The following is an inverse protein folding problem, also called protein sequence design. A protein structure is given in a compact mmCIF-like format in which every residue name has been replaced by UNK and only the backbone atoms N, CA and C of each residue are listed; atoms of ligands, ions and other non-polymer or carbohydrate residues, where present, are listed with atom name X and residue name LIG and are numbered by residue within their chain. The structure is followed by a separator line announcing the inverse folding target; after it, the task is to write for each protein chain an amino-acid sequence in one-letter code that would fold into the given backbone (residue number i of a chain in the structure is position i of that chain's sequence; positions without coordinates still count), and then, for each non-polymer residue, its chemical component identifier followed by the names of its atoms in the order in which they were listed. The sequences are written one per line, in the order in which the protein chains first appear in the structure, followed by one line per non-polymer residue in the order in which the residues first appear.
data_IF_629929193906
#
_entry.id   IF_629929193906
#
_cell.length_a   1.000
_cell.length_b   1.000
_cell.length_c   1.000
_cell.angle_alpha   90.00
_cell.angle_beta   90.00
_cell.angle_gamma   90.00
#
_symmetry.space_group_name_H-M   'P 1'
#
loop_
_entity.id
_entity.type
_entity.pdbx_description
1 polymer ?
#
# COMPACT_ATOMS: atom_id res chain seq x y z
N UNK A 1 -5.78 0.21 -18.79
CA UNK A 1 -4.79 0.19 -18.07
C UNK A 1 -4.88 -1.57 -17.78
N UNK A 2 -3.85 -2.17 -17.55
CA UNK A 2 -3.42 -3.67 -17.94
C UNK A 2 -3.56 -4.24 -16.36
N UNK A 3 -4.90 -4.61 -15.95
CA UNK A 3 -5.47 -4.90 -15.05
C UNK A 3 -4.98 -6.21 -14.35
N UNK A 4 -3.79 -6.77 -14.98
CA UNK A 4 -3.24 -7.75 -14.36
C UNK A 4 -3.20 -8.10 -12.59
N UNK A 5 -3.45 -9.03 -11.94
CA UNK A 5 -4.05 -8.94 -10.55
C UNK A 5 -1.87 -8.86 -9.95
N UNK A 6 -1.39 -8.37 -9.29
CA UNK A 6 -0.14 -8.52 -9.14
C UNK A 6 -0.16 -9.25 -7.34
N UNK A 7 0.51 -10.84 -7.51
CA UNK A 7 0.00 -11.43 -6.60
C UNK A 7 1.37 -12.02 -5.75
N UNK A 8 1.16 -11.58 -4.03
CA UNK A 8 1.77 -10.94 -3.45
C UNK A 8 1.79 -12.15 -2.06
N UNK A 9 2.56 -12.41 -1.38
CA UNK A 9 2.60 -13.20 0.11
C UNK A 9 2.68 -11.89 0.87
N UNK A 10 2.27 -12.29 2.11
CA UNK A 10 2.32 -11.96 3.79
C UNK A 10 3.27 -12.34 3.85
N UNK A 11 4.16 -11.48 4.62
CA UNK A 11 5.40 -11.57 4.98
C UNK A 11 5.26 -11.47 6.44
N UNK A 12 6.74 -11.42 7.09
CA UNK A 12 6.66 -11.08 8.69
C UNK A 12 7.80 -10.14 9.05
N UNK A 13 7.42 -9.00 9.97
CA UNK A 13 8.61 -8.30 10.33
C UNK A 13 8.56 -8.26 12.00
N UNK A 14 9.42 -7.83 12.74
CA UNK A 14 9.39 -7.74 13.94
C UNK A 14 9.44 -6.72 14.33
N UNK A 15 8.39 -6.10 15.29
CA UNK A 15 7.36 -4.83 15.77
C UNK A 15 7.49 -5.19 17.03
N UNK A 16 8.31 -4.36 18.28
CA UNK A 16 8.05 -4.42 19.35
C UNK A 16 8.19 -5.45 20.14
N UNK A 17 8.58 -6.50 19.89
CA UNK A 17 9.61 -7.91 20.72
C UNK A 17 8.27 -8.77 19.72
N UNK A 18 7.63 -8.74 18.39
CA UNK A 18 6.50 -9.60 18.29
C UNK A 18 6.44 -9.65 16.57
N UNK A 19 6.22 -10.88 16.35
CA UNK A 19 5.84 -10.65 14.39
C UNK A 19 4.64 -10.15 13.97
N UNK A 20 4.47 -9.28 13.47
CA UNK A 20 3.17 -8.82 12.52
C UNK A 20 3.60 -8.99 11.66
N UNK A 21 2.21 -9.04 10.66
CA UNK A 21 2.10 -9.31 9.06
C UNK A 21 2.88 -7.97 8.50
N UNK A 22 3.30 -7.96 7.26
CA UNK A 22 3.53 -7.11 6.54
C UNK A 22 3.58 -7.53 5.24
N UNK A 23 2.82 -6.38 4.18
CA UNK A 23 2.46 -6.30 3.22
C UNK A 23 3.85 -5.27 2.49
N UNK A 24 4.29 -6.09 1.11
CA UNK A 24 5.33 -5.02 0.55
C UNK A 24 4.99 -4.91 -0.60
N UNK A 25 4.21 -3.76 -0.98
CA UNK A 25 4.10 -3.05 -2.62
C UNK A 25 5.52 -2.58 -2.66
N UNK A 26 5.81 -3.06 -4.06
CA UNK A 26 6.91 -2.54 -4.79
C UNK A 26 6.94 -2.80 -6.37
N UNK A 27 7.23 -1.29 -7.48
CA UNK A 27 7.17 -1.73 -8.75
C UNK A 27 7.08 0.12 -9.24
N UNK A 28 7.42 0.09 -10.93
CA UNK A 28 7.09 1.23 -10.99
C UNK A 28 5.64 1.68 -11.49
N UNK A 29 4.20 0.84 -11.43
CA UNK A 29 3.45 0.59 -11.02
C UNK A 29 2.54 1.45 -10.16
N UNK A 30 3.49 1.40 -8.60
CA UNK A 30 3.09 2.24 -8.25
C UNK A 30 2.92 3.79 -8.21
N UNK A 31 4.03 4.23 -8.73
CA UNK A 31 4.48 5.72 -9.26
C UNK A 31 3.64 5.86 -10.46
N UNK A 32 3.41 5.46 -11.35
CA UNK A 32 2.49 5.49 -12.04
C UNK A 32 1.26 5.65 -11.88
N UNK A 33 0.37 5.72 -10.86
CA UNK A 33 -0.83 5.49 -10.48
C UNK A 33 -0.62 6.48 -9.21
N UNK A 34 0.07 7.43 -9.10
CA UNK A 34 0.02 9.05 -8.10
C UNK A 34 0.95 8.27 -6.94
N UNK A 35 1.12 6.64 -6.66
CA UNK A 35 2.28 6.36 -5.30
C UNK A 35 3.86 6.69 -5.08
N UNK A 36 3.93 8.23 -5.47
CA UNK A 36 5.33 8.80 -5.50
C UNK A 36 5.86 9.02 -3.99
N UNK A 37 7.14 8.91 -3.94
CA UNK A 37 8.22 8.83 -2.83
C UNK A 37 7.69 10.24 -2.05
N UNK A 38 7.05 10.36 -1.30
CA UNK A 38 7.17 11.82 0.01
C UNK A 38 5.58 12.00 -0.01
N UNK A 39 4.82 11.30 -0.97
CA UNK A 39 3.13 11.50 -1.17
C UNK A 39 2.89 11.27 -0.08
N UNK A 40 1.83 11.04 0.80
CA UNK A 40 0.39 10.86 1.93
C UNK A 40 -0.30 9.83 1.36
N UNK A 41 -0.68 8.34 1.76
CA UNK A 41 -1.42 7.47 1.39
C UNK A 41 -2.57 7.33 2.83
N UNK A 42 -4.24 6.92 2.27
CA UNK A 42 -4.50 6.71 3.33
C UNK A 42 -4.69 5.14 2.79
N UNK A 43 -4.98 4.59 4.08
CA UNK A 43 -5.37 2.95 4.09
C UNK A 43 -6.44 2.73 5.19
N UNK A 44 -7.42 2.12 4.56
CA UNK A 44 -8.86 1.88 4.76
C UNK A 44 -8.67 0.55 4.77
N UNK A 45 -9.13 -0.07 6.09
CA UNK A 45 -9.08 -1.86 6.34
C UNK A 45 -10.57 -1.68 6.96
N UNK A 46 -10.98 -2.65 6.50
CA UNK A 46 -11.86 -3.48 6.40
C UNK A 46 -12.09 -4.78 6.21
N UNK A 47 -13.29 -5.95 6.98
CA UNK A 47 -12.94 -7.37 6.83
C UNK A 47 -12.38 -8.16 5.38
N UNK A 48 -11.48 -8.42 5.76
CA UNK A 48 -10.79 -9.21 4.31
C UNK A 48 -10.08 -8.41 3.38
N UNK A 49 -10.57 -6.75 3.78
CA UNK A 49 -9.63 -5.96 2.04
C UNK A 49 -8.86 -4.56 3.11
N UNK A 50 -8.17 -4.23 2.22
CA UNK A 50 -7.18 -3.33 2.37
C UNK A 50 -7.45 -2.57 1.43
N UNK A 51 -7.48 -1.32 1.24
CA UNK A 51 -7.81 0.07 0.57
C UNK A 51 -6.67 1.24 0.37
N UNK A 52 -5.77 1.08 -0.27
CA UNK A 52 -4.44 1.91 -0.53
C UNK A 52 -5.35 2.81 -1.07
N UNK A 53 -5.22 4.44 -0.83
CA UNK A 53 -5.18 5.76 -1.89
C UNK A 53 -4.30 6.42 -1.70
N UNK A 54 -4.04 6.83 -2.88
CA UNK A 54 -2.98 8.18 -2.41
C UNK A 54 -4.28 9.63 -2.03
N UNK A 55 -3.63 9.98 -0.57
CA UNK A 55 -4.15 11.03 -0.31
C UNK A 55 -4.05 12.22 -0.70
N UNK A 56 -5.51 12.82 -1.54
CA UNK A 56 -5.62 14.20 -2.57
C UNK A 56 -5.42 15.34 -1.45
N UNK A 57 -3.97 15.71 -1.81
CA UNK A 57 -4.26 17.38 -1.30
C UNK A 57 -5.54 17.72 -1.46
N UNK A 58 -5.91 18.58 -0.89
CA UNK A 58 -6.78 19.85 -0.24
C UNK A 58 -6.12 20.76 -1.65
N UNK A 59 -7.25 20.78 -2.52
CA UNK A 59 -6.85 22.12 -3.40
C UNK A 59 -7.09 23.37 -2.40
N UNK A 60 -5.78 24.20 -1.50
CA UNK A 60 -5.75 25.74 -1.25
C UNK A 60 -6.15 26.70 -2.86
#
# INVERSE_FOLDING_TARGET
MSTRPHRLTVSSIWNNNKRVPMIRLTGNWLAENGFQIGRKIIARITSGRLVVEVDGEESE
#
